data_IF_762081962785
#
_entry.id   IF_762081962785
#
_cell.length_a   1.000
_cell.length_b   1.000
_cell.length_c   1.000
_cell.angle_alpha   90.00
_cell.angle_beta   90.00
_cell.angle_gamma   90.00
#
_symmetry.space_group_name_H-M   'P 1'
#
loop_
_entity.id
_entity.type
_entity.pdbx_description
1 polymer ?
#
# COMPACT_ATOMS: atom_id res chain seq x y z
N UNK A 1 -54.42 -48.96 -84.63
CA UNK A 1 -54.09 -49.70 -85.86
C UNK A 1 -53.07 -50.16 -86.53
N UNK A 2 -52.21 -50.87 -86.21
CA UNK A 2 -52.02 -52.10 -86.92
C UNK A 2 -52.79 -51.82 -88.61
N UNK A 3 -51.35 -52.37 -88.97
CA UNK A 3 -50.80 -52.50 -90.01
C UNK A 3 -49.74 -52.62 -90.91
N UNK A 4 -48.27 -54.10 -90.79
CA UNK A 4 -47.56 -54.26 -91.70
C UNK A 4 -48.32 -55.54 -92.48
N UNK A 5 -47.69 -56.37 -93.37
CA UNK A 5 -46.55 -55.93 -93.84
C UNK A 5 -46.01 -56.42 -95.07
N UNK A 6 -44.47 -56.08 -96.03
CA UNK A 6 -44.30 -56.56 -96.99
C UNK A 6 -42.76 -56.45 -97.34
N UNK A 7 -41.91 -57.89 -96.90
CA UNK A 7 -40.91 -58.66 -97.57
C UNK A 7 -40.23 -58.16 -99.14
N UNK A 8 -39.18 -57.55 -99.15
CA UNK A 8 -38.19 -57.97 -100.78
C UNK A 8 -36.85 -58.65 -99.68
N UNK A 9 -36.60 -59.44 -99.86
CA UNK A 9 -34.81 -60.71 -99.92
C UNK A 9 -34.27 -59.90 -100.75
N UNK A 10 -32.97 -59.29 -100.25
CA UNK A 10 -32.08 -59.23 -101.19
C UNK A 10 -30.54 -59.51 -100.51
N UNK A 11 -30.30 -60.78 -100.99
CA UNK A 11 -29.21 -61.18 -100.58
C UNK A 11 -27.88 -60.62 -101.38
N UNK A 12 -26.61 -60.08 -101.45
CA UNK A 12 -25.53 -60.17 -102.04
C UNK A 12 -24.27 -59.55 -101.59
N UNK A 13 -23.04 -60.25 -101.55
CA UNK A 13 -21.83 -59.73 -101.27
C UNK A 13 -21.16 -59.60 -99.82
N UNK A 14 -20.96 -60.64 -99.29
CA UNK A 14 -19.70 -60.49 -98.68
C UNK A 14 -18.25 -59.88 -99.07
N UNK A 15 -17.49 -58.64 -98.93
CA UNK A 15 -16.49 -58.00 -98.84
C UNK A 15 -15.72 -58.04 -97.33
N UNK A 16 -15.17 -58.95 -96.88
CA UNK A 16 -14.18 -58.90 -95.73
C UNK A 16 -13.30 -58.29 -96.04
N UNK A 17 -12.97 -57.09 -95.93
CA UNK A 17 -11.48 -56.50 -95.41
C UNK A 17 -10.84 -57.13 -94.51
N UNK A 18 -10.19 -57.95 -94.54
CA UNK A 18 -8.99 -58.39 -93.41
C UNK A 18 -8.15 -57.02 -92.95
N UNK A 19 -8.38 -57.31 -91.72
CA UNK A 19 -7.86 -56.41 -90.76
C UNK A 19 -6.37 -56.41 -91.16
N UNK A 20 -5.92 -55.60 -91.37
CA UNK A 20 -4.29 -55.74 -91.37
C UNK A 20 -3.99 -55.25 -89.61
N UNK A 21 -3.67 -56.70 -89.17
CA UNK A 21 -3.45 -56.45 -87.32
C UNK A 21 -1.85 -56.36 -87.86
N UNK A 22 -1.51 -54.91 -87.39
CA UNK A 22 0.14 -54.71 -87.27
C UNK A 22 0.17 -55.74 -86.09
N UNK A 23 0.87 -56.88 -85.55
CA UNK A 23 1.55 -57.60 -85.28
C UNK A 23 2.46 -57.01 -83.85
N UNK A 24 1.89 -56.37 -82.83
CA UNK A 24 2.38 -55.97 -81.72
C UNK A 24 3.45 -56.99 -81.35
N UNK A 25 4.47 -56.68 -81.38
CA UNK A 25 5.71 -57.47 -81.36
C UNK A 25 5.85 -56.91 -79.61
N UNK A 26 4.79 -57.79 -79.03
CA UNK A 26 4.94 -57.98 -77.60
C UNK A 26 6.22 -57.77 -76.81
N UNK A 27 6.35 -57.30 -76.23
CA UNK A 27 7.65 -57.08 -75.56
C UNK A 27 7.27 -57.19 -73.93
N UNK A 28 7.87 -57.95 -73.18
CA UNK A 28 7.24 -58.39 -71.76
C UNK A 28 7.49 -57.27 -70.69
N UNK A 29 8.87 -56.37 -71.07
CA UNK A 29 9.73 -55.67 -70.51
C UNK A 29 8.74 -54.41 -70.40
N UNK A 30 8.51 -54.13 -71.71
CA UNK A 30 7.74 -52.63 -72.52
C UNK A 30 6.28 -52.86 -71.52
N UNK A 31 5.91 -54.17 -71.36
CA UNK A 31 4.12 -54.28 -71.06
C UNK A 31 4.41 -54.13 -69.02
N UNK A 32 5.95 -54.66 -68.38
CA UNK A 32 5.60 -54.44 -67.32
C UNK A 32 6.08 -52.83 -66.85
N UNK A 33 7.03 -52.10 -67.71
CA UNK A 33 7.11 -51.18 -67.25
C UNK A 33 5.85 -49.82 -67.83
N UNK A 34 4.67 -50.34 -68.66
CA UNK A 34 3.52 -49.56 -68.93
C UNK A 34 2.63 -49.76 -67.72
N UNK A 35 2.91 -51.43 -67.16
CA UNK A 35 1.86 -51.53 -65.69
C UNK A 35 2.53 -50.77 -64.31
N UNK A 36 3.90 -50.61 -64.35
CA UNK A 36 4.32 -49.65 -63.39
C UNK A 36 3.56 -48.09 -63.73
N UNK A 37 3.99 -47.90 -64.47
CA UNK A 37 3.29 -46.70 -64.98
C UNK A 37 1.69 -46.23 -64.58
N UNK A 38 1.11 -47.52 -65.10
CA UNK A 38 -0.93 -47.62 -65.47
C UNK A 38 -0.64 -47.26 -64.14
N UNK A 39 -0.03 -48.16 -62.63
CA UNK A 39 -0.13 -47.64 -61.55
C UNK A 39 -0.07 -46.48 -60.82
N UNK A 40 0.39 -45.97 -61.47
CA UNK A 40 1.06 -44.43 -60.94
C UNK A 40 0.12 -43.41 -61.26
N UNK A 41 -0.83 -43.93 -62.64
CA UNK A 41 -1.69 -43.03 -63.49
C UNK A 41 -3.02 -43.24 -62.60
N UNK A 42 -3.36 -44.63 -61.63
CA UNK A 42 -4.35 -45.02 -61.32
C UNK A 42 -4.53 -44.36 -60.02
N UNK A 43 -3.64 -44.43 -59.33
CA UNK A 43 -3.66 -43.89 -58.06
C UNK A 43 -4.44 -42.61 -57.81
N UNK A 44 -5.25 -42.73 -57.09
CA UNK A 44 -5.64 -41.26 -57.07
C UNK A 44 -4.73 -39.84 -56.04
N UNK A 45 -3.76 -40.44 -55.28
CA UNK A 45 -2.36 -39.90 -54.54
C UNK A 45 -1.68 -39.58 -55.34
N UNK A 46 -1.16 -40.15 -56.60
CA UNK A 46 0.00 -39.81 -57.45
C UNK A 46 -0.61 -39.91 -58.77
N UNK A 47 -1.84 -39.35 -59.06
CA UNK A 47 -2.63 -39.21 -60.70
C UNK A 47 -2.01 -37.57 -61.27
N UNK A 48 -2.08 -37.20 -60.07
CA UNK A 48 -1.75 -35.67 -60.44
C UNK A 48 -0.43 -35.30 -60.26
N UNK A 49 0.79 -36.14 -59.69
CA UNK A 49 2.07 -35.82 -59.57
C UNK A 49 2.73 -36.65 -60.36
N UNK A 50 3.88 -35.92 -60.80
CA UNK A 50 5.00 -36.09 -61.71
C UNK A 50 4.44 -36.39 -62.45
N UNK A 51 3.65 -35.74 -63.32
CA UNK A 51 3.07 -35.24 -64.94
C UNK A 51 4.41 -35.58 -65.62
N UNK A 52 5.28 -34.87 -65.82
CA UNK A 52 6.15 -34.05 -66.50
C UNK A 52 6.67 -35.68 -66.95
N UNK A 53 7.50 -36.08 -65.77
CA UNK A 53 8.19 -37.19 -65.61
C UNK A 53 7.24 -38.56 -66.07
N UNK A 54 6.84 -38.81 -65.97
CA UNK A 54 5.56 -39.88 -66.48
C UNK A 54 5.18 -40.16 -67.62
N UNK A 55 5.62 -38.59 -68.66
CA UNK A 55 5.56 -38.66 -69.87
C UNK A 55 6.29 -38.68 -70.44
N UNK A 56 7.79 -38.58 -69.88
CA UNK A 56 8.88 -38.66 -70.59
C UNK A 56 8.77 -40.08 -70.40
N UNK A 57 8.82 -40.73 -69.05
CA UNK A 57 8.74 -42.69 -68.88
C UNK A 57 7.58 -42.87 -69.84
N UNK A 58 6.88 -42.85 -70.30
CA UNK A 58 5.78 -43.19 -71.39
C UNK A 58 6.27 -43.34 -72.58
N UNK A 59 6.89 -42.21 -73.10
CA UNK A 59 7.55 -41.89 -74.34
C UNK A 59 8.75 -42.66 -74.58
N UNK A 60 9.49 -43.02 -72.77
CA UNK A 60 11.36 -44.19 -73.32
C UNK A 60 10.26 -45.63 -73.55
N UNK A 61 9.02 -45.69 -73.03
CA UNK A 61 8.64 -46.84 -72.96
C UNK A 61 8.60 -47.75 -74.35
N UNK A 62 7.84 -46.28 -75.08
CA UNK A 62 6.81 -46.61 -76.72
C UNK A 62 8.45 -46.28 -77.37
N UNK A 63 9.83 -45.93 -76.81
CA UNK A 63 11.01 -45.88 -78.04
C UNK A 63 11.44 -47.24 -78.23
N UNK A 64 11.46 -47.86 -76.34
CA UNK A 64 11.45 -49.75 -76.11
C UNK A 64 10.36 -50.41 -77.32
N UNK A 65 9.28 -50.35 -76.90
CA UNK A 65 8.55 -50.89 -77.82
C UNK A 65 8.77 -51.43 -79.47
N UNK A 66 9.28 -50.05 -79.84
CA UNK A 66 9.60 -50.09 -81.47
C UNK A 66 11.13 -50.27 -81.55
N UNK A 67 11.66 -50.80 -80.81
CA UNK A 67 13.42 -50.54 -80.61
C UNK A 67 13.82 -51.80 -81.46
N UNK A 68 15.00 -51.44 -82.48
CA UNK A 68 15.97 -52.33 -83.08
C UNK A 68 16.58 -53.63 -82.41
N UNK A 69 17.05 -54.79 -82.40
CA UNK A 69 17.77 -55.62 -81.32
C UNK A 69 19.17 -55.29 -81.39
N UNK A 70 19.81 -54.32 -81.70
CA UNK A 70 20.95 -53.81 -81.57
C UNK A 70 20.94 -52.31 -80.49
N UNK A 71 19.68 -52.10 -80.62
CA UNK A 71 19.86 -50.54 -79.46
C UNK A 71 18.87 -51.25 -78.17
N UNK A 72 18.49 -52.44 -78.11
CA UNK A 72 17.28 -52.65 -77.35
C UNK A 72 17.95 -52.65 -75.86
N UNK A 73 19.21 -52.94 -75.19
CA UNK A 73 19.75 -52.90 -74.07
C UNK A 73 19.75 -51.66 -73.35
N UNK A 74 20.03 -50.72 -74.70
CA UNK A 74 19.94 -49.12 -73.93
C UNK A 74 18.77 -48.77 -73.86
N UNK A 75 17.58 -49.30 -74.23
CA UNK A 75 16.94 -48.37 -74.68
C UNK A 75 15.39 -48.96 -73.45
N UNK A 76 16.16 -50.47 -73.36
CA UNK A 76 15.56 -51.27 -71.89
C UNK A 76 16.22 -50.30 -70.36
N UNK A 77 17.60 -49.99 -70.14
CA UNK A 77 17.95 -49.19 -69.36
C UNK A 77 16.99 -47.79 -69.58
N UNK A 78 17.24 -47.34 -70.38
CA UNK A 78 16.98 -46.03 -70.45
C UNK A 78 15.14 -45.97 -70.08
N UNK A 79 14.40 -46.45 -70.20
CA UNK A 79 12.93 -46.56 -70.31
C UNK A 79 12.71 -46.72 -68.43
N UNK A 80 13.33 -48.05 -67.63
CA UNK A 80 13.76 -48.34 -66.46
C UNK A 80 13.88 -47.18 -65.29
N UNK A 81 15.19 -46.33 -66.11
CA UNK A 81 15.36 -45.06 -65.51
C UNK A 81 14.78 -44.26 -65.34
N UNK A 82 13.46 -44.13 -66.60
CA UNK A 82 12.96 -43.06 -66.83
C UNK A 82 11.50 -43.43 -66.21
N UNK A 83 11.03 -44.28 -65.76
CA UNK A 83 10.05 -45.15 -64.94
C UNK A 83 10.28 -45.29 -63.27
N UNK A 84 11.52 -46.01 -63.27
CA UNK A 84 12.02 -44.90 -61.81
C UNK A 84 12.16 -43.59 -61.40
N UNK A 85 12.78 -42.61 -62.54
CA UNK A 85 12.46 -41.48 -61.70
C UNK A 85 10.69 -41.18 -61.48
N UNK A 86 10.21 -41.10 -62.93
CA UNK A 86 8.81 -40.95 -62.42
C UNK A 86 7.96 -41.11 -61.07
N UNK A 87 8.18 -42.81 -60.69
CA UNK A 87 7.63 -43.50 -59.00
C UNK A 87 8.75 -42.53 -58.61
N UNK A 88 9.99 -42.21 -58.31
CA UNK A 88 10.36 -41.37 -57.20
C UNK A 88 10.07 -40.03 -57.18
N UNK A 89 10.14 -39.49 -57.91
CA UNK A 89 9.25 -38.11 -58.13
C UNK A 89 8.01 -38.08 -57.50
N UNK A 90 6.96 -38.87 -58.20
CA UNK A 90 5.85 -39.31 -57.56
C UNK A 90 5.46 -39.22 -55.69
N UNK A 91 6.42 -40.12 -55.19
CA UNK A 91 6.60 -40.30 -54.13
C UNK A 91 6.85 -39.48 -53.46
N UNK A 92 8.34 -38.59 -53.60
CA UNK A 92 8.73 -37.33 -53.02
C UNK A 92 7.74 -36.23 -53.07
N UNK A 93 6.68 -36.00 -53.93
CA UNK A 93 5.65 -34.90 -54.40
C UNK A 93 4.81 -35.09 -53.34
N UNK A 94 4.21 -36.25 -53.07
CA UNK A 94 3.49 -37.00 -52.05
C UNK A 94 3.72 -36.82 -50.70
N UNK A 95 4.88 -37.05 -50.36
CA UNK A 95 5.72 -36.91 -48.95
C UNK A 95 5.70 -35.39 -48.53
N UNK A 96 6.26 -34.52 -49.82
CA UNK A 96 5.91 -33.18 -49.32
C UNK A 96 4.45 -32.91 -49.21
N UNK A 97 3.70 -32.89 -49.40
CA UNK A 97 2.26 -32.21 -49.92
C UNK A 97 1.93 -33.18 -47.92
N UNK A 98 2.42 -34.27 -47.70
CA UNK A 98 2.13 -34.56 -46.40
C UNK A 98 2.93 -33.54 -45.23
N UNK A 99 4.34 -33.21 -45.62
CA UNK A 99 4.63 -32.68 -44.74
C UNK A 99 4.07 -31.43 -44.54
N UNK A 100 3.38 -30.40 -45.41
CA UNK A 100 2.95 -29.28 -45.98
C UNK A 100 1.46 -29.24 -45.03
N UNK A 101 0.76 -30.71 -44.98
CA UNK A 101 0.14 -30.78 -44.14
C UNK A 101 -0.02 -30.75 -42.61
N UNK A 102 1.10 -31.51 -42.30
CA UNK A 102 1.48 -31.66 -41.01
C UNK A 102 2.14 -30.58 -40.13
N UNK A 103 2.64 -29.38 -41.20
CA UNK A 103 3.19 -28.38 -40.84
C UNK A 103 2.02 -27.10 -40.59
N UNK A 104 1.26 -27.26 -41.72
CA UNK A 104 0.08 -26.41 -41.14
C UNK A 104 -0.46 -26.75 -39.93
N UNK A 105 -1.33 -28.27 -39.69
CA UNK A 105 -1.31 -28.56 -38.27
C UNK A 105 -0.98 -28.01 -37.28
N UNK A 106 0.86 -28.38 -37.33
CA UNK A 106 1.42 -27.96 -36.07
C UNK A 106 0.97 -26.49 -35.65
N UNK A 107 1.58 -25.80 -37.08
CA UNK A 107 1.27 -24.37 -36.62
C UNK A 107 -0.05 -24.19 -36.37
N UNK A 108 -1.05 -24.67 -36.51
CA UNK A 108 -2.50 -24.24 -36.28
C UNK A 108 -2.68 -24.67 -34.46
N UNK A 109 -2.08 -26.05 -34.12
CA UNK A 109 -1.81 -26.40 -32.85
C UNK A 109 -1.34 -25.22 -31.93
N UNK A 110 -0.24 -24.66 -32.37
CA UNK A 110 0.55 -23.74 -31.87
C UNK A 110 0.14 -22.00 -31.54
N UNK A 111 -0.62 -22.14 -32.57
CA UNK A 111 -1.77 -20.72 -32.21
C UNK A 111 -2.61 -20.62 -31.20
N UNK A 112 -3.09 -22.04 -30.99
CA UNK A 112 -4.24 -22.62 -30.48
C UNK A 112 -3.65 -22.77 -28.75
N UNK A 113 -2.48 -23.04 -28.72
CA UNK A 113 -1.90 -23.56 -27.51
C UNK A 113 -1.59 -21.27 -27.51
N UNK A 114 -0.74 -21.06 -27.68
CA UNK A 114 -0.63 -19.50 -27.63
C UNK A 114 -1.84 -18.88 -27.44
N UNK A 115 -2.89 -18.82 -27.40
CA UNK A 115 -4.06 -18.50 -27.47
C UNK A 115 -4.78 -18.97 -25.74
N UNK A 116 -4.30 -19.99 -25.62
CA UNK A 116 -4.70 -20.64 -24.48
C UNK A 116 -4.20 -19.97 -23.56
N UNK A 117 -2.56 -19.83 -23.60
CA UNK A 117 -1.81 -19.26 -22.74
C UNK A 117 -2.16 -17.81 -22.43
N UNK A 118 -2.06 -17.20 -23.43
CA UNK A 118 -2.76 -15.80 -23.55
C UNK A 118 -3.97 -15.74 -22.43
N UNK A 119 -4.97 -16.50 -22.84
CA UNK A 119 -6.15 -16.65 -21.94
C UNK A 119 -5.80 -16.32 -20.41
N UNK A 120 -5.01 -17.72 -20.31
CA UNK A 120 -4.54 -17.74 -19.07
C UNK A 120 -3.78 -16.88 -17.99
N UNK A 121 -2.97 -16.18 -18.76
CA UNK A 121 -2.42 -14.94 -18.48
C UNK A 121 -3.26 -14.19 -17.79
N UNK A 122 -4.07 -13.73 -19.35
CA UNK A 122 -4.96 -12.62 -18.74
C UNK A 122 -5.81 -12.68 -17.29
N UNK A 123 -6.43 -14.30 -17.40
CA UNK A 123 -7.43 -14.19 -16.04
C UNK A 123 -6.41 -14.04 -14.71
N UNK A 124 -4.73 -14.28 -14.99
CA UNK A 124 -4.08 -14.58 -13.69
C UNK A 124 -4.17 -13.57 -13.68
N UNK A 125 -3.50 -11.88 -14.35
CA UNK A 125 -3.37 -10.58 -14.10
C UNK A 125 -4.65 -9.96 -14.04
N UNK A 126 -5.82 -10.63 -14.43
CA UNK A 126 -6.98 -9.62 -13.62
C UNK A 126 -7.24 -10.30 -12.40
N UNK A 127 -6.94 -11.55 -11.68
CA UNK A 127 -7.23 -12.00 -10.22
C UNK A 127 -6.35 -10.95 -9.22
N UNK A 128 -4.88 -10.93 -9.92
CA UNK A 128 -4.35 -10.17 -9.25
C UNK A 128 -4.49 -8.22 -9.09
N UNK A 129 -5.37 -8.10 -9.74
CA UNK A 129 -5.48 -6.80 -10.16
C UNK A 129 -6.92 -6.36 -9.15
N UNK A 130 -7.79 -7.51 -8.82
CA UNK A 130 -8.61 -7.61 -8.34
C UNK A 130 -8.25 -8.03 -6.75
N UNK A 131 -7.25 -8.56 -6.52
CA UNK A 131 -6.62 -8.49 -5.10
C UNK A 131 -5.90 -7.32 -4.85
N UNK A 132 -5.29 -6.74 -5.64
CA UNK A 132 -4.80 -5.91 -5.40
C UNK A 132 -5.41 -4.17 -5.23
N UNK A 133 -6.65 -4.15 -5.79
CA UNK A 133 -8.28 -3.54 -5.68
C UNK A 133 -8.47 -3.75 -4.39
N UNK A 134 -9.35 -5.03 -3.85
CA UNK A 134 -9.36 -5.52 -2.73
C UNK A 134 -8.27 -5.13 -1.13
N UNK A 135 -7.20 -5.42 -1.58
CA UNK A 135 -6.32 -4.38 -0.70
C UNK A 135 -5.84 -3.08 -0.48
N UNK A 136 -5.82 -2.62 -1.30
CA UNK A 136 -6.26 -0.68 -1.17
C UNK A 136 -7.64 -0.43 -0.71
N UNK A 137 -8.71 -1.31 -1.20
CA UNK A 137 -9.82 -0.84 -0.56
C UNK A 137 -9.89 -1.09 1.09
N UNK A 138 -9.16 -2.43 1.64
CA UNK A 138 -9.16 -2.71 2.92
C UNK A 138 -8.13 -1.58 4.05
N UNK A 139 -7.08 -1.00 2.92
CA UNK A 139 -6.10 -0.16 3.34
C UNK A 139 -7.12 1.30 3.80
N UNK A 140 -7.77 1.77 2.71
CA UNK A 140 -8.28 3.15 2.75
C UNK A 140 -9.23 2.61 4.34
N UNK A 141 -10.03 1.61 4.40
CA UNK A 141 -11.58 1.38 5.35
C UNK A 141 -10.48 1.45 6.61
N UNK A 142 -9.41 1.02 6.77
CA UNK A 142 -8.62 0.64 7.69
C UNK A 142 -7.94 2.23 7.97
N UNK A 143 -7.51 2.88 6.94
CA UNK A 143 -7.11 4.37 7.47
C UNK A 143 -8.72 5.21 8.11
N UNK A 144 -9.58 4.55 7.18
CA UNK A 144 -10.76 5.49 7.77
C UNK A 144 -11.02 5.46 9.39
N UNK A 145 -11.06 4.19 9.52
CA UNK A 145 -11.73 3.67 11.26
C UNK A 145 -10.12 4.20 12.25
N UNK A 146 -9.34 4.53 11.50
CA UNK A 146 -8.02 5.33 12.13
C UNK A 146 -8.10 6.23 12.52
N UNK A 147 -8.59 7.16 11.25
CA UNK A 147 -9.15 8.47 11.47
C UNK A 147 -10.45 9.05 12.69
N UNK A 148 -11.46 7.99 12.52
CA UNK A 148 -12.35 8.17 13.24
C UNK A 148 -12.00 7.75 14.27
N UNK A 149 -11.14 6.93 14.87
CA UNK A 149 -10.50 6.28 15.86
C UNK A 149 -10.06 7.66 16.87
N UNK A 150 -9.24 8.12 15.77
CA UNK A 150 -8.21 9.57 16.34
C UNK A 150 -8.87 10.70 16.67
N UNK A 151 -10.26 10.63 15.88
CA UNK A 151 -10.73 11.72 16.23
C UNK A 151 -11.38 11.79 17.76
N UNK A 152 -12.13 10.71 18.21
CA UNK A 152 -12.98 9.54 19.19
C UNK A 152 -11.91 10.09 20.31
N UNK A 153 -10.48 9.93 20.53
CA UNK A 153 -9.39 10.29 20.91
C UNK A 153 -9.62 11.72 21.34
N UNK A 154 -9.93 12.53 20.06
CA UNK A 154 -9.38 14.12 21.12
C UNK A 154 -10.86 14.33 21.10
N UNK A 155 -11.57 14.10 20.67
CA UNK A 155 -13.02 14.41 21.64
C UNK A 155 -13.38 14.00 23.05
N UNK A 156 -12.79 12.66 23.59
CA UNK A 156 -12.59 12.22 24.75
C UNK A 156 -11.91 13.57 25.70
N UNK A 157 -10.87 13.45 24.75
CA UNK A 157 -9.39 14.31 25.40
C UNK A 157 -9.70 16.48 25.61
N UNK A 158 -10.68 16.63 24.85
CA UNK A 158 -11.39 17.50 24.94
C UNK A 158 -11.94 17.60 26.09
N UNK A 159 -13.21 16.41 26.02
CA UNK A 159 -14.25 16.44 27.05
C UNK A 159 -13.50 16.55 28.14
N UNK A 160 -12.68 15.42 28.67
CA UNK A 160 -12.00 15.52 29.72
C UNK A 160 -11.35 16.66 30.61
N UNK A 161 -10.55 17.75 29.55
CA UNK A 161 -9.74 18.60 29.39
C UNK A 161 -10.98 19.46 30.28
N UNK A 162 -12.30 20.03 29.69
CA UNK A 162 -12.81 20.80 29.60
C UNK A 162 -13.78 20.35 31.44
N UNK A 163 -14.07 18.87 31.73
CA UNK A 163 -14.63 18.81 33.06
C UNK A 163 -13.33 19.06 34.15
N UNK A 164 -12.06 18.67 33.81
CA UNK A 164 -10.72 19.20 34.53
C UNK A 164 -10.69 20.95 34.53
N UNK A 165 -10.90 21.51 34.03
CA UNK A 165 -10.99 22.60 33.56
C UNK A 165 -12.26 23.28 34.80
N UNK A 166 -13.62 23.07 34.53
CA UNK A 166 -14.53 23.20 35.35
C UNK A 166 -14.31 22.98 37.06
N UNK A 167 -13.29 21.64 37.08
CA UNK A 167 -13.29 21.13 38.23
C UNK A 167 -12.06 21.78 39.14
N UNK A 168 -10.75 22.58 38.30
CA UNK A 168 -10.01 23.48 38.97
C UNK A 168 -10.52 24.77 39.08
N UNK A 169 -11.75 25.26 38.19
CA UNK A 169 -12.36 26.75 38.72
C UNK A 169 -13.26 26.35 40.33
N UNK A 170 -13.75 25.48 40.43
CA UNK A 170 -14.41 24.91 41.39
C UNK A 170 -13.61 24.68 42.73
N UNK A 171 -12.29 24.36 42.54
CA UNK A 171 -11.71 24.42 43.57
C UNK A 171 -10.91 25.47 44.26
N UNK A 172 -10.15 26.43 43.06
CA UNK A 172 -9.85 27.63 43.91
C UNK A 172 -10.90 28.11 43.91
N UNK A 173 -12.48 28.77 43.63
CA UNK A 173 -13.56 29.36 44.26
C UNK A 173 -13.94 28.73 45.62
N UNK A 174 -13.89 27.68 45.91
CA UNK A 174 -13.44 26.75 46.99
C UNK A 174 -12.67 27.72 48.14
N UNK A 175 -11.03 27.87 47.47
CA UNK A 175 -10.62 28.06 48.35
C UNK A 175 -10.19 29.54 48.36
N UNK A 176 -10.62 30.35 47.31
CA UNK A 176 -10.98 31.71 47.82
C UNK A 176 -11.69 32.42 48.98
N UNK A 177 -13.09 31.01 48.74
CA UNK A 177 -14.07 31.11 49.83
C UNK A 177 -13.39 31.10 51.37
N UNK A 178 -12.25 29.71 51.16
CA UNK A 178 -12.07 29.24 52.38
C UNK A 178 -11.02 30.42 52.93
N UNK A 179 -10.24 31.30 52.23
CA UNK A 179 -9.44 32.03 53.05
C UNK A 179 -10.23 33.73 52.95
N UNK A 180 -11.26 34.19 52.81
CA UNK A 180 -12.54 34.81 53.05
C UNK A 180 -13.03 35.06 54.50
N UNK A 181 -13.47 33.36 54.53
CA UNK A 181 -13.61 33.13 55.99
C UNK A 181 -12.56 32.87 57.09
N UNK A 182 -11.48 32.88 56.74
CA UNK A 182 -10.92 32.22 57.63
C UNK A 182 -10.11 34.06 58.13
N UNK A 183 -9.79 34.95 57.00
CA UNK A 183 -9.80 36.52 57.90
C UNK A 183 -10.94 36.88 58.33
N UNK A 184 -12.10 36.86 57.95
CA UNK A 184 -13.27 37.39 58.55
C UNK A 184 -13.19 36.46 60.38
N UNK A 185 -12.94 35.24 60.50
CA UNK A 185 -12.89 34.72 61.21
C UNK A 185 -11.79 35.08 62.55
N UNK A 186 -10.29 35.64 61.85
CA UNK A 186 -9.39 35.83 62.40
C UNK A 186 -9.53 36.99 63.12
N UNK A 187 -10.39 38.16 62.27
CA UNK A 187 -10.79 39.51 62.43
C UNK A 187 -11.55 39.71 63.82
N UNK A 188 -12.95 38.78 63.33
CA UNK A 188 -13.24 38.52 64.81
C UNK A 188 -12.80 38.23 66.29
N UNK A 189 -11.66 36.94 65.97
CA UNK A 189 -11.77 36.62 67.17
C UNK A 189 -9.84 37.66 67.85
N UNK A 190 -9.14 38.19 67.02
CA UNK A 190 -8.17 38.89 67.62
C UNK A 190 -8.42 40.43 67.75
N UNK A 191 -9.40 40.44 67.80
CA UNK A 191 -10.48 42.44 67.62
C UNK A 191 -9.57 43.25 67.51
N UNK A 192 -8.43 43.05 66.73
CA UNK A 192 -7.39 43.52 66.19
C UNK A 192 -7.53 43.90 64.64
N UNK A 193 -7.13 44.33 63.73
CA UNK A 193 -6.55 43.76 61.83
C UNK A 193 -5.56 43.56 61.82
N UNK A 194 -5.56 42.49 60.81
CA UNK A 194 -4.57 41.97 60.43
C UNK A 194 -3.63 42.48 59.51
N UNK A 195 -2.07 42.55 58.67
CA UNK A 195 -1.66 43.01 58.24
C UNK A 195 -2.50 42.80 56.90
N UNK A 196 -2.08 43.40 55.77
CA UNK A 196 -2.47 42.94 54.39
C UNK A 196 -1.71 41.86 54.20
N UNK A 197 -2.60 40.54 53.32
CA UNK A 197 -1.70 39.11 53.30
C UNK A 197 -2.30 39.10 51.37
N UNK A 198 -1.36 38.32 51.13
CA UNK A 198 -1.09 38.09 49.89
C UNK A 198 -0.69 36.41 49.76
N UNK A 199 -1.54 35.59 48.79
CA UNK A 199 -1.42 33.89 49.05
C UNK A 199 -0.46 34.18 47.59
N UNK A 200 0.95 33.42 47.71
CA UNK A 200 1.38 33.55 46.51
C UNK A 200 2.34 31.92 46.17
N UNK A 201 3.12 31.44 45.15
CA UNK A 201 4.12 30.19 45.45
C UNK A 201 4.07 30.01 46.55
N UNK A 202 5.28 30.96 47.01
CA UNK A 202 6.11 31.00 48.58
C UNK A 202 4.78 30.70 49.37
N UNK A 203 3.65 30.72 49.64
CA UNK A 203 2.49 30.93 51.01
C UNK A 203 2.24 32.15 50.96
N UNK A 204 1.69 32.04 52.11
CA UNK A 204 0.71 32.94 52.44
C UNK A 204 1.69 34.58 53.16
N UNK A 205 1.96 35.21 52.59
CA UNK A 205 2.75 36.35 52.21
C UNK A 205 1.49 37.76 53.47
N UNK A 206 2.24 37.91 54.36
CA UNK A 206 1.96 39.59 54.98
C UNK A 206 3.03 40.65 54.60
N UNK A 207 2.52 41.63 54.34
CA UNK A 207 3.10 42.63 53.89
C UNK A 207 3.08 44.06 54.75
N UNK A 208 4.14 44.39 55.17
CA UNK A 208 4.03 45.45 56.11
C UNK A 208 4.45 46.62 55.40
N UNK A 209 3.95 47.68 55.01
CA UNK A 209 4.54 48.86 54.79
C UNK A 209 5.31 49.67 54.88
N UNK A 210 6.06 50.67 54.59
CA UNK A 210 7.34 51.80 55.19
C UNK A 210 6.88 52.62 56.35
N UNK A 211 5.67 52.76 56.62
CA UNK A 211 4.87 53.60 57.87
C UNK A 211 4.94 52.60 59.07
N UNK A 212 5.35 51.66 58.76
CA UNK A 212 5.34 50.28 59.95
C UNK A 212 6.66 50.48 60.64
N UNK A 213 7.86 50.79 60.23
CA UNK A 213 8.97 51.41 61.03
C UNK A 213 9.28 52.47 61.30
N UNK A 214 9.47 53.33 62.30
CA UNK A 214 10.09 54.06 63.26
C UNK A 214 11.92 54.34 62.84
N UNK A 215 12.00 55.04 61.84
CA UNK A 215 13.29 55.17 61.53
C UNK A 215 14.35 54.12 60.85
N UNK A 216 15.50 53.80 61.16
CA UNK A 216 16.28 52.60 60.54
C UNK A 216 15.94 51.08 61.15
N UNK A 217 15.02 51.04 62.01
CA UNK A 217 14.42 49.67 62.23
C UNK A 217 13.46 49.64 63.67
N UNK A 218 13.08 50.64 64.55
CA UNK A 218 12.20 50.09 65.54
C UNK A 218 10.59 50.04 64.87
N UNK A 219 10.21 49.42 65.17
CA UNK A 219 8.22 48.94 65.24
C UNK A 219 7.48 50.27 65.73
N UNK A 220 6.17 50.62 64.32
CA UNK A 220 5.54 52.01 65.15
C UNK A 220 4.67 50.82 65.90
N UNK A 221 3.91 51.44 66.94
CA UNK A 221 2.84 51.24 67.68
C UNK A 221 1.86 50.48 66.94
N UNK A 222 1.32 50.52 65.54
CA UNK A 222 0.23 50.01 64.87
C UNK A 222 1.08 48.95 64.54
N UNK A 223 1.97 49.03 64.15
CA UNK A 223 3.16 48.03 63.38
C UNK A 223 3.03 46.59 64.92
N UNK A 224 3.57 46.90 66.05
CA UNK A 224 3.59 46.58 66.79
C UNK A 224 2.39 45.55 67.13
N UNK A 225 1.19 46.19 67.17
CA UNK A 225 -0.08 45.77 67.28
C UNK A 225 -0.52 44.86 66.32
N UNK A 226 -0.08 45.02 65.07
CA UNK A 226 -0.24 43.97 63.70
C UNK A 226 0.97 43.12 63.64
N UNK A 227 2.50 42.79 64.52
CA UNK A 227 2.78 41.94 64.84
C UNK A 227 2.15 40.75 65.88
N UNK A 228 1.74 41.71 66.49
CA UNK A 228 0.90 40.80 67.60
C UNK A 228 -0.15 40.08 67.30
N UNK A 229 -1.10 40.59 66.52
CA UNK A 229 -2.32 39.76 66.01
C UNK A 229 -1.80 38.67 65.22
N UNK A 230 -0.84 39.06 64.32
CA UNK A 230 0.11 38.19 63.32
C UNK A 230 0.66 37.21 64.28
N UNK A 231 0.87 37.29 65.11
CA UNK A 231 1.75 36.21 66.28
C UNK A 231 0.75 35.22 66.75
N UNK A 232 -0.72 35.95 67.44
CA UNK A 232 -1.80 34.98 67.17
C UNK A 232 -2.12 34.02 66.79
N UNK A 233 -2.02 35.09 65.26
CA UNK A 233 -2.44 33.91 63.76
C UNK A 233 -1.48 32.96 63.68
N UNK A 234 -0.53 32.81 64.10
CA UNK A 234 0.80 31.84 63.55
C UNK A 234 0.99 31.29 64.21
N UNK A 235 0.17 30.99 65.84
CA UNK A 235 0.48 30.32 67.03
C UNK A 235 -1.47 29.31 66.79
N UNK A 236 -2.27 30.02 66.26
CA UNK A 236 -3.45 29.79 66.04
C UNK A 236 -3.73 28.53 64.87
N UNK A 237 -3.34 28.80 63.03
CA UNK A 237 -3.60 28.68 62.40
C UNK A 237 -2.61 27.49 61.34
N UNK A 238 -1.27 28.07 61.75
CA UNK A 238 -0.56 27.19 60.45
C UNK A 238 1.15 26.83 61.04
N UNK A 239 1.59 25.58 60.87
CA UNK A 239 2.52 24.60 61.37
C UNK A 239 3.73 24.86 60.82
N UNK A 240 3.60 26.08 60.16
CA UNK A 240 4.67 26.31 58.92
C UNK A 240 5.96 26.85 59.03
N UNK A 241 6.82 26.71 58.69
CA UNK A 241 8.49 27.81 58.92
C UNK A 241 8.04 28.94 58.58
N UNK A 242 8.55 29.68 59.04
CA UNK A 242 8.11 31.39 58.70
C UNK A 242 9.22 32.04 58.18
N UNK A 243 9.24 32.79 57.27
CA UNK A 243 10.41 33.57 56.14
C UNK A 243 9.75 35.17 56.55
N UNK A 244 11.02 35.99 57.06
CA UNK A 244 11.17 37.85 57.48
C UNK A 244 12.04 37.79 56.23
N UNK A 245 11.28 38.47 55.42
CA UNK A 245 12.23 39.66 54.68
C UNK A 245 12.03 40.79 54.62
N UNK A 246 12.82 41.42 55.19
CA UNK A 246 13.07 43.10 55.37
C UNK A 246 13.51 43.37 54.01
N UNK A 247 12.67 44.65 53.54
CA UNK A 247 13.26 45.45 52.33
C UNK A 247 13.38 46.94 52.50
N UNK A 248 15.11 47.55 51.96
CA UNK A 248 15.21 49.06 52.10
C UNK A 248 16.38 48.83 51.02
N UNK A 249 17.10 49.74 50.72
CA UNK A 249 17.98 50.69 49.79
C UNK A 249 19.20 49.94 50.60
N UNK A 250 19.38 49.96 51.78
CA UNK A 250 20.31 49.44 52.48
C UNK A 250 20.73 48.32 53.17
N UNK A 251 21.23 47.22 52.83
CA UNK A 251 20.98 46.03 52.86
C UNK A 251 21.47 45.44 54.74
N UNK A 252 22.29 46.57 55.12
CA UNK A 252 22.08 46.40 56.96
C UNK A 252 20.93 47.03 57.54
N UNK A 253 20.01 47.73 56.92
CA UNK A 253 18.62 48.32 57.68
C UNK A 253 17.98 47.30 56.77
N UNK A 254 17.90 46.27 56.25
CA UNK A 254 16.71 45.56 55.26
C UNK A 254 16.78 44.88 56.59
N UNK A 255 18.04 44.14 56.84
CA UNK A 255 18.01 43.09 57.36
C UNK A 255 17.65 43.07 59.10
N UNK A 256 17.84 44.58 59.72
CA UNK A 256 17.36 45.33 61.11
C UNK A 256 16.04 45.46 61.16
N UNK A 257 15.36 45.40 59.76
CA UNK A 257 13.64 45.64 59.84
C UNK A 257 13.07 43.61 60.22
N UNK A 258 13.67 43.41 59.56
CA UNK A 258 13.50 41.68 59.63
C UNK A 258 13.54 41.22 60.85
N UNK A 259 14.50 41.62 61.57
CA UNK A 259 15.32 41.34 62.99
C UNK A 259 14.23 41.95 63.56
N UNK A 260 13.67 43.20 63.83
CA UNK A 260 12.65 43.53 64.61
C UNK A 260 11.38 43.08 64.33
N UNK A 261 10.99 42.57 63.59
CA UNK A 261 9.76 41.88 63.26
C UNK A 261 9.95 40.79 63.74
N UNK A 262 10.79 40.12 63.89
CA UNK A 262 11.47 38.54 64.28
C UNK A 262 11.09 38.82 65.84
N UNK A 263 11.53 39.77 66.48
CA UNK A 263 11.82 40.40 67.62
C UNK A 263 10.15 40.23 68.41
N UNK A 264 9.51 41.15 67.53
CA UNK A 264 8.27 41.40 68.32
C UNK A 264 7.35 40.35 67.84
N UNK A 265 7.88 38.85 66.49
CA UNK A 265 6.66 37.63 66.55
C UNK A 265 7.00 36.91 67.78
N UNK A 266 8.28 36.56 68.18
CA UNK A 266 8.82 35.99 69.47
C UNK A 266 8.12 36.75 70.80
N UNK A 267 8.06 37.98 70.53
CA UNK A 267 7.71 38.45 72.00
C UNK A 267 6.00 38.18 72.04
N UNK A 268 5.57 37.89 70.28
CA UNK A 268 4.22 37.57 70.88
C UNK A 268 3.69 36.77 71.16
N UNK A 269 5.13 35.47 71.14
CA UNK A 269 4.54 34.08 71.75
C UNK A 269 5.00 32.95 70.63
N UNK A 270 5.49 33.60 69.34
CA UNK A 270 6.03 32.50 68.36
C UNK A 270 7.69 32.34 68.53
N UNK A 271 7.60 30.62 68.38
CA UNK A 271 8.98 30.01 68.85
C UNK A 271 10.18 30.59 67.57
N UNK A 272 11.28 30.86 68.29
CA UNK A 272 12.15 31.38 67.67
C UNK A 272 12.96 30.42 66.06
N UNK A 273 12.73 29.11 66.73
CA UNK A 273 13.56 28.18 65.46
C UNK A 273 12.67 28.13 64.20
N UNK A 274 11.02 28.77 64.45
CA UNK A 274 10.57 28.69 63.63
C UNK A 274 10.64 29.83 62.26
N UNK A 275 11.37 31.16 62.85
CA UNK A 275 11.66 32.25 62.06
C UNK A 275 12.90 32.24 61.37
N UNK A 276 13.14 32.58 60.16
CA UNK A 276 14.09 32.29 59.28
C UNK A 276 14.21 34.02 58.89
N UNK A 277 14.88 34.52 59.43
CA UNK A 277 15.22 36.21 58.80
C UNK A 277 16.16 36.36 57.72
N UNK A 278 15.58 37.18 56.75
CA UNK A 278 16.13 37.41 54.96
C UNK A 278 16.46 38.85 54.48
N UNK A 279 17.59 39.56 54.26
CA UNK A 279 17.14 41.04 53.68
C UNK A 279 17.18 40.89 52.42
N UNK A 280 15.99 41.31 51.88
CA UNK A 280 15.18 41.61 50.46
C UNK A 280 16.29 42.09 49.45
N UNK A 281 16.50 41.91 48.20
CA UNK A 281 17.00 42.85 47.16
C UNK A 281 16.11 43.67 46.75
N UNK A 282 15.68 45.01 47.41
CA UNK A 282 14.56 45.88 46.51
C UNK A 282 14.33 47.09 47.78
N UNK A 283 14.52 48.27 47.20
CA UNK A 283 14.09 49.36 48.23
C UNK A 283 12.64 49.14 48.85
N UNK A 284 12.17 49.76 50.04
CA UNK A 284 11.38 50.12 50.43
C UNK A 284 9.72 50.57 50.22
N UNK A 285 8.89 50.76 50.04
CA UNK A 285 7.80 51.13 49.46
C UNK A 285 6.50 51.38 50.30
N UNK A 286 6.08 51.94 49.84
CA UNK A 286 4.77 52.25 51.11
C UNK A 286 4.08 51.46 51.61
N UNK A 287 4.12 50.08 50.70
CA UNK A 287 2.97 49.09 50.46
C UNK A 287 4.18 47.88 50.92
N UNK A 288 5.34 47.86 51.29
CA UNK A 288 6.66 46.40 51.28
C UNK A 288 8.06 47.29 51.81
N UNK A 289 7.84 47.28 53.41
CA UNK A 289 9.02 47.40 53.72
C UNK A 289 9.47 46.20 54.73
N UNK A 290 8.71 45.56 55.34
CA UNK A 290 9.25 43.75 55.39
C UNK A 290 7.85 42.86 55.26
N UNK A 291 7.81 41.90 54.77
CA UNK A 291 6.92 40.26 54.66
C UNK A 291 7.24 39.47 55.57
N UNK A 292 6.27 38.82 55.50
CA UNK A 292 6.56 37.65 56.60
C UNK A 292 5.70 36.73 55.53
N UNK A 293 6.61 35.67 55.04
CA UNK A 293 6.02 34.49 54.45
C UNK A 293 5.76 33.26 55.12
N UNK A 294 4.58 32.79 55.29
CA UNK A 294 4.11 32.07 55.97
C UNK A 294 4.43 30.45 54.65
N UNK A 295 4.91 29.39 55.02
CA UNK A 295 5.10 28.52 54.03
C UNK A 295 3.64 27.73 54.35
N UNK A 296 3.40 27.07 52.83
CA UNK A 296 2.53 26.03 53.22
C UNK A 296 2.82 25.14 54.14
#
# INVERSE_FOLDING_TARGET
>A
MKLRPLLYIGALSLATLSPLAMAAKDDPQADALNRRLAALQNDPQTSDLARYERLQAQQSVAALAEAKRRDRDALVFLADRRVEIAELTARTALARRELDRLEGTRNDLLIEASRRDASRARQEAERLRVQAQIQAEEAERMRQAAEQETLARQDAELALTSVAGKQTAKLNAAQQKAIQLAHEEAELVAGAKLPSSKVDSRGEVFSLGSGAFGGKAALSGDAAGQAKALAEYLNIGKKGRVSIVGFDSDAGTAKKRAEALRDALVAGGVAASRLQVSGGKGAASKTRAAEVVVAP
#
